data_IF_934302726167
#
_entry.id   IF_934302726167
#
_cell.length_a   1.000
_cell.length_b   1.000
_cell.length_c   1.000
_cell.angle_alpha   90.00
_cell.angle_beta   90.00
_cell.angle_gamma   90.00
#
_symmetry.space_group_name_H-M   'P 1'
#
loop_
_entity.id
_entity.type
_entity.pdbx_description
1 polymer ?
#
# COMPACT_ATOMS: atom_id res chain seq x y z
N UNK A 1 -15.34 1.70 22.09
CA UNK A 1 -15.98 3.14 21.62
C UNK A 1 -14.73 3.32 20.69
N UNK A 2 -14.89 3.17 19.11
CA UNK A 2 -13.67 3.62 18.19
C UNK A 2 -13.95 5.17 18.16
N UNK A 3 -13.03 5.58 18.80
CA UNK A 3 -12.58 7.14 18.90
C UNK A 3 -12.98 7.94 17.11
N UNK A 4 -13.88 8.57 16.70
CA UNK A 4 -14.14 9.21 15.64
C UNK A 4 -13.01 10.14 15.35
N UNK A 5 -11.71 9.91 14.95
CA UNK A 5 -10.90 11.36 14.81
C UNK A 5 -10.82 11.55 13.79
N UNK A 6 -11.69 13.04 14.21
CA UNK A 6 -12.11 13.98 13.48
C UNK A 6 -11.15 14.54 12.44
N UNK A 7 -10.66 14.12 11.28
CA UNK A 7 -9.18 14.66 10.75
C UNK A 7 -9.74 15.51 9.83
N UNK A 8 -9.88 16.62 9.95
CA UNK A 8 -10.16 17.59 8.84
C UNK A 8 -8.74 18.04 8.09
N UNK A 9 -8.36 17.39 6.80
CA UNK A 9 -7.03 17.33 6.40
C UNK A 9 -7.14 18.55 5.24
N UNK A 10 -6.54 19.70 5.48
CA UNK A 10 -6.33 21.12 4.66
C UNK A 10 -5.62 20.83 3.81
N UNK A 11 -4.59 19.82 3.30
CA UNK A 11 -3.97 19.47 2.12
C UNK A 11 -3.19 17.81 2.25
N UNK A 12 -3.56 17.63 1.32
CA UNK A 12 -2.44 16.41 0.47
C UNK A 12 -1.19 16.95 -0.07
N UNK A 13 0.08 16.59 -0.20
CA UNK A 13 0.74 16.77 -1.11
C UNK A 13 1.26 14.98 -1.46
N UNK A 14 1.21 14.62 -2.53
CA UNK A 14 1.68 13.35 -3.19
C UNK A 14 3.15 13.68 -3.83
N UNK A 15 4.72 13.44 -3.48
CA UNK A 15 6.04 13.27 -4.45
C UNK A 15 6.22 11.99 -4.87
N UNK A 16 6.54 11.50 -5.95
CA UNK A 16 6.48 10.61 -6.65
C UNK A 16 8.04 10.51 -7.48
N UNK A 17 8.58 9.42 -7.59
CA UNK A 17 9.86 9.00 -8.47
C UNK A 17 9.85 8.39 -9.26
N UNK A 18 9.45 8.30 -10.45
CA UNK A 18 9.23 7.69 -11.41
C UNK A 18 11.04 7.04 -12.07
N UNK A 19 11.09 5.60 -12.39
CA UNK A 19 12.42 5.26 -13.40
C UNK A 19 11.83 5.68 -14.59
N UNK A 20 12.32 6.38 -15.41
CA UNK A 20 12.23 7.21 -16.78
C UNK A 20 12.59 5.76 -17.71
N UNK A 21 13.01 4.72 -17.72
CA UNK A 21 13.14 3.83 -18.31
C UNK A 21 12.57 2.55 -18.05
N UNK A 22 11.73 2.37 -16.89
CA UNK A 22 10.53 1.77 -16.74
C UNK A 22 9.33 2.05 -16.66
N UNK A 23 9.32 3.26 -16.49
CA UNK A 23 7.91 3.79 -15.92
C UNK A 23 7.54 3.52 -14.18
N UNK A 24 7.73 2.27 -13.96
CA UNK A 24 7.57 1.96 -12.34
C UNK A 24 8.07 3.38 -11.70
N UNK A 25 6.70 3.75 -10.71
CA UNK A 25 7.07 4.19 -9.42
C UNK A 25 8.25 3.63 -8.67
N UNK A 26 9.19 4.23 -8.28
CA UNK A 26 10.07 3.60 -7.52
C UNK A 26 9.86 4.26 -6.02
N UNK A 27 9.43 5.33 -6.01
CA UNK A 27 9.03 5.85 -4.11
C UNK A 27 7.57 6.91 -4.59
N UNK A 28 7.06 7.23 -3.53
CA UNK A 28 6.50 8.18 -3.34
C UNK A 28 6.46 8.64 -1.88
N UNK A 29 6.16 9.77 -1.89
CA UNK A 29 5.74 10.51 -0.55
C UNK A 29 4.52 11.36 -0.27
N UNK A 30 3.91 10.61 0.51
CA UNK A 30 2.36 11.09 1.28
C UNK A 30 2.51 12.18 2.21
N UNK A 31 1.79 13.52 1.97
CA UNK A 31 2.00 14.24 3.34
C UNK A 31 0.58 14.52 3.52
N UNK A 32 0.30 14.63 4.38
CA UNK A 32 -0.90 15.17 5.08
C UNK A 32 -0.88 16.54 6.20
N UNK A 33 -1.98 17.80 5.83
CA UNK A 33 -1.76 18.35 6.75
C UNK A 33 -2.60 18.47 7.34
N UNK A 34 -3.00 18.65 9.00
CA UNK A 34 -4.14 18.55 9.48
C UNK A 34 -4.00 18.81 10.76
N UNK A 35 -5.38 19.31 11.17
CA UNK A 35 -5.39 20.30 12.32
C UNK A 35 -6.32 18.94 13.53
N UNK A 36 -5.57 18.57 14.20
CA UNK A 36 -6.21 17.26 15.61
C UNK A 36 -6.10 17.95 17.06
N UNK A 37 -7.53 18.26 17.32
CA UNK A 37 -7.57 18.79 18.93
C UNK A 37 -6.79 20.57 18.90
N UNK A 38 -6.76 20.89 17.70
CA UNK A 38 -6.28 22.35 17.75
C UNK A 38 -4.66 22.83 17.83
N UNK A 39 -4.15 21.37 16.79
CA UNK A 39 -2.69 21.39 16.66
C UNK A 39 -2.77 21.28 15.33
N UNK A 40 -1.81 21.69 14.76
CA UNK A 40 -1.32 21.44 12.76
C UNK A 40 -0.70 20.40 13.32
N UNK A 41 -0.34 19.26 13.12
CA UNK A 41 0.45 18.32 12.54
C UNK A 41 0.39 17.70 10.84
N UNK A 42 1.49 17.48 10.70
CA UNK A 42 1.69 17.07 9.13
C UNK A 42 2.73 15.39 9.60
N UNK A 43 1.54 14.66 8.63
CA UNK A 43 1.49 13.29 8.57
C UNK A 43 2.62 13.05 7.44
N UNK A 44 3.76 12.85 7.30
CA UNK A 44 4.48 11.84 5.89
C UNK A 44 4.06 10.08 6.07
N UNK A 45 4.03 9.49 4.78
CA UNK A 45 4.26 8.76 4.41
C UNK A 45 5.08 8.31 3.40
N UNK A 46 6.53 7.79 3.83
CA UNK A 46 7.53 7.14 2.47
C UNK A 46 6.93 6.21 1.93
N UNK A 47 7.24 5.56 0.84
CA UNK A 47 6.97 4.07 0.41
C UNK A 47 8.11 3.94 -0.90
N UNK A 48 8.61 3.02 -0.61
CA UNK A 48 9.36 3.00 -2.16
C UNK A 48 9.47 1.27 -2.69
N UNK A 49 9.31 1.12 -3.81
CA UNK A 49 8.56 0.19 -4.85
C UNK A 49 9.86 -0.63 -5.32
N UNK A 50 10.45 -1.93 -4.94
CA UNK A 50 11.11 -2.45 -5.43
C UNK A 50 10.73 -3.56 -5.67
N UNK A 51 11.73 -4.91 -6.76
CA UNK A 51 10.84 -5.85 -7.19
C UNK A 51 9.96 -5.89 -7.53
N UNK A 52 9.81 -4.71 -8.81
CA UNK A 52 8.14 -5.04 -9.32
C UNK A 52 8.64 -6.17 -10.81
N UNK A 53 7.84 -7.45 -9.64
CA UNK A 53 8.67 -7.85 -9.26
C UNK A 53 9.33 -9.57 -10.16
N UNK A 54 9.18 -8.99 -11.69
CA UNK A 54 10.31 -9.61 -12.48
C UNK A 54 9.83 -11.54 -12.60
N UNK A 55 8.75 -11.96 -11.31
CA UNK A 55 8.34 -13.15 -11.02
C UNK A 55 7.37 -13.26 -12.02
N UNK A 56 7.54 -14.19 -12.92
CA UNK A 56 6.57 -14.80 -14.18
C UNK A 56 5.37 -15.65 -14.16
N UNK A 57 5.58 -16.31 -13.00
CA UNK A 57 4.35 -17.17 -12.69
C UNK A 57 4.10 -17.48 -10.84
N UNK A 58 2.83 -18.08 -10.86
CA UNK A 58 2.57 -18.37 -9.91
C UNK A 58 1.75 -19.63 -10.17
N UNK A 59 2.61 -20.29 -9.72
CA UNK A 59 1.85 -22.20 -10.12
C UNK A 59 1.19 -22.36 -8.96
N UNK A 60 0.11 -23.22 -9.02
CA UNK A 60 -0.38 -23.69 -8.21
C UNK A 60 0.23 -25.34 -8.37
N UNK A 61 0.40 -25.85 -7.32
CA UNK A 61 1.33 -27.35 -7.37
C UNK A 61 0.30 -27.98 -7.47
N UNK A 62 0.66 -29.51 -8.54
CA UNK A 62 -0.26 -29.96 -8.54
C UNK A 62 -0.71 -30.96 -7.35
N UNK A 63 0.17 -31.46 -6.53
CA UNK A 63 -0.90 -31.99 -4.98
C UNK A 63 -1.75 -31.28 -4.59
N UNK A 64 -1.84 -29.99 -4.68
CA UNK A 64 -2.67 -28.66 -4.56
C UNK A 64 -4.43 -29.13 -5.73
N UNK A 65 -3.86 -29.13 -6.68
CA UNK A 65 -4.84 -29.27 -7.76
C UNK A 65 -5.53 -30.89 -7.59
N UNK A 66 -4.69 -31.75 -7.10
CA UNK A 66 -4.89 -33.41 -7.34
C UNK A 66 -5.47 -33.63 -5.87
N UNK A 67 -5.91 -32.60 -4.80
CA UNK A 67 -5.72 -32.99 -3.55
C UNK A 67 -7.33 -33.52 -3.76
N UNK A 68 -7.70 -34.75 -3.10
CA UNK A 68 -9.15 -34.96 -2.68
C UNK A 68 -10.13 -34.21 -1.38
N UNK A 69 -11.18 -33.79 -2.28
CA UNK A 69 -11.68 -32.86 -0.57
C UNK A 69 -11.67 -33.91 0.32
N UNK A 70 -11.77 -33.51 1.58
CA UNK A 70 -11.57 -34.31 2.78
C UNK A 70 -12.81 -34.63 2.87
N UNK A 71 -13.71 -36.15 3.16
CA UNK A 71 -14.66 -36.41 2.46
C UNK A 71 -15.46 -35.11 3.93
N UNK A 72 -16.60 -34.69 3.99
CA UNK A 72 -17.36 -33.64 4.87
C UNK A 72 -18.27 -35.09 5.89
N UNK A 73 -17.97 -34.66 7.18
CA UNK A 73 -19.22 -35.27 8.39
C UNK A 73 -20.25 -34.63 8.65
#
# INVERSE_FOLDING_TARGET
AGQNLDLNVDNVTLEYVVDKETYDTKSSVVAFDTNIQGQDVRMTVDSAFSNVNNIKEITVPEEALNATATPAN
#
